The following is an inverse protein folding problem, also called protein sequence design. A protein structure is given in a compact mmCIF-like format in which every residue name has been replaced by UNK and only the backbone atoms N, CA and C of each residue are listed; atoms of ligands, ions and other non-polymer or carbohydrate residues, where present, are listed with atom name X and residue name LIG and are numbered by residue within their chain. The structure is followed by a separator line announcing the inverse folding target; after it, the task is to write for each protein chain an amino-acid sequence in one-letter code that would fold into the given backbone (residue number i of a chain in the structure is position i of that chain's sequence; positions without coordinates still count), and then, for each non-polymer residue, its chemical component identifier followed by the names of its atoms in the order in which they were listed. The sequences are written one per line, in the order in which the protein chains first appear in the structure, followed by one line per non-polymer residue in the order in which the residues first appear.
data_IF_358098617850
#
_entry.id   IF_358098617850
#
_cell.length_a   1.000
_cell.length_b   1.000
_cell.length_c   1.000
_cell.angle_alpha   90.00
_cell.angle_beta   90.00
_cell.angle_gamma   90.00
#
_symmetry.space_group_name_H-M   'P 1'
#
loop_
_entity.id
_entity.type
_entity.pdbx_description
1 polymer ?
#
# COMPACT_ATOMS: atom_id res chain seq x y z
N UNK A 1 17.70 3.53 2.73
CA UNK A 1 16.72 3.61 3.30
C UNK A 1 15.59 3.63 2.95
N UNK A 2 15.15 4.07 1.97
CA UNK A 2 13.60 3.55 1.32
C UNK A 2 14.33 3.25 0.32
N UNK A 3 14.82 2.30 -0.09
CA UNK A 3 14.77 1.56 -1.40
C UNK A 3 14.84 0.01 -0.64
N UNK A 4 15.68 -0.15 0.51
CA UNK A 4 15.22 -1.45 1.36
C UNK A 4 14.15 -1.48 1.98
N UNK A 5 13.79 -0.05 2.47
CA UNK A 5 11.68 -0.51 2.83
C UNK A 5 11.30 -0.80 1.64
N UNK A 6 11.60 -0.21 0.64
CA UNK A 6 10.51 -0.91 -0.70
C UNK A 6 11.09 -2.00 -1.07
N UNK A 7 11.65 -2.80 -0.81
CA UNK A 7 12.05 -4.15 -1.23
C UNK A 7 12.03 -4.87 -0.64
N UNK A 8 11.28 -4.62 0.82
CA UNK A 8 10.56 -5.27 1.98
C UNK A 8 8.93 -5.34 1.74
N UNK A 9 8.26 -4.19 1.70
CA UNK A 9 7.15 -4.01 1.11
C UNK A 9 6.58 -4.78 0.12
N UNK A 10 7.29 -5.10 -1.20
CA UNK A 10 7.13 -5.20 -2.19
C UNK A 10 7.33 -6.69 -2.19
N UNK A 11 7.86 -7.02 -1.51
CA UNK A 11 7.82 -8.81 -1.05
C UNK A 11 6.98 -8.99 -0.25
N UNK A 12 6.39 -8.70 0.73
CA UNK A 12 5.16 -8.51 1.14
C UNK A 12 4.03 -8.46 0.69
N UNK A 13 3.80 -7.41 -0.53
CA UNK A 13 2.78 -7.39 -1.41
C UNK A 13 2.74 -8.69 -2.30
N UNK A 14 3.73 -9.86 -2.92
CA UNK A 14 3.54 -10.93 -3.31
C UNK A 14 3.08 -11.63 -2.13
N UNK A 15 3.25 -11.65 -1.10
CA UNK A 15 2.80 -13.25 -0.59
C UNK A 15 1.57 -12.59 0.06
N UNK A 16 1.08 -11.96 0.25
CA UNK A 16 -0.31 -11.25 0.55
C UNK A 16 -1.31 -11.64 -0.07
N UNK A 17 -2.51 -11.96 0.70
CA UNK A 17 -4.03 -12.62 0.00
C UNK A 17 -4.87 -11.21 0.60
N UNK A 18 -4.44 -10.21 1.04
CA UNK A 18 -4.99 -9.18 1.52
C UNK A 18 -4.78 -8.19 1.58
N UNK A 19 -4.78 -6.73 1.17
CA UNK A 19 -4.38 -5.25 1.21
C UNK A 19 -4.98 -4.79 2.38
N UNK A 20 -4.79 -4.02 2.88
CA UNK A 20 -5.41 -2.44 4.12
C UNK A 20 -4.05 -1.43 4.00
N UNK A 21 -5.28 -0.81 3.07
CA UNK A 21 -4.59 0.92 2.79
C UNK A 21 -4.71 1.42 4.60
N UNK A 22 -3.82 2.05 4.88
CA UNK A 22 -3.89 2.87 6.44
C UNK A 22 -3.02 4.42 5.97
N UNK A 23 -2.99 4.86 4.99
CA UNK A 23 -2.29 6.02 4.67
C UNK A 23 -3.29 6.84 5.46
N UNK A 24 -3.10 8.05 5.55
CA UNK A 24 -3.80 9.38 5.62
C UNK A 24 -4.32 9.77 4.84
N UNK A 25 -6.00 9.92 5.54
CA UNK A 25 -7.40 10.14 4.99
C UNK A 25 -7.13 11.74 3.75
N UNK A 26 -6.24 11.60 3.17
CA UNK A 26 -5.99 13.05 1.96
C UNK A 26 -5.37 12.34 0.73
N UNK A 27 -5.29 13.51 -0.40
CA UNK A 27 -5.05 13.12 -1.90
C UNK A 27 -3.70 12.47 -1.35
N UNK A 28 -2.91 12.94 -0.70
CA UNK A 28 -1.19 11.96 -1.18
C UNK A 28 -1.24 11.33 -0.22
N UNK A 29 -1.78 10.49 0.83
CA UNK A 29 -1.63 9.27 0.78
C UNK A 29 -2.68 8.22 0.49
N UNK A 30 -3.16 8.62 -0.68
CA UNK A 30 -4.08 8.12 -1.33
C UNK A 30 -3.57 7.52 -2.70
N UNK A 31 -3.08 8.78 -3.21
CA UNK A 31 -1.89 9.25 -4.31
C UNK A 31 -0.62 7.72 -4.29
N UNK A 32 0.44 7.69 -2.93
CA UNK A 32 1.04 7.16 -2.50
C UNK A 32 1.06 5.28 -2.23
N UNK A 33 -0.27 4.81 -1.93
CA UNK A 33 -0.73 3.57 -1.67
C UNK A 33 -1.05 3.10 -2.96
N UNK A 34 -1.61 3.64 -3.84
CA UNK A 34 -2.16 3.25 -5.56
C UNK A 34 -1.22 3.45 -6.05
N UNK A 35 0.13 4.23 -6.39
CA UNK A 35 1.31 4.03 -7.15
C UNK A 35 2.17 2.99 -6.46
N UNK A 36 2.31 2.38 -5.51
CA UNK A 36 2.42 1.37 -4.55
C UNK A 36 2.10 -0.07 -4.86
N UNK A 37 0.67 0.18 -5.12
CA UNK A 37 -0.27 -1.08 -5.66
C UNK A 37 0.27 -1.17 -7.03
N UNK A 38 0.07 -0.03 -7.80
CA UNK A 38 0.48 -0.66 -9.50
C UNK A 38 1.49 -0.66 -9.28
N UNK A 39 2.53 -0.39 -8.89
CA UNK A 39 4.05 -0.60 -9.12
C UNK A 39 4.67 -2.25 -8.99
N UNK A 40 3.60 -2.89 -8.16
CA UNK A 40 3.77 -3.80 -6.91
C UNK A 40 2.98 -4.80 -8.19
N UNK A 41 2.40 -4.63 -8.52
CA UNK A 41 1.52 -5.42 -9.78
C UNK A 41 0.21 -6.18 -8.53
N UNK A 42 -0.36 -5.78 -7.41
CA UNK A 42 -1.26 -6.06 -6.68
C UNK A 42 -2.53 -6.20 -7.27
N UNK A 43 -3.31 -7.52 -7.15
CA UNK A 43 -4.55 -7.63 -8.11
C UNK A 43 -5.96 -8.27 -6.87
N UNK A 44 -5.13 -8.68 -5.64
CA UNK A 44 -6.09 -9.02 -4.59
C UNK A 44 -7.00 -8.45 -3.82
N UNK A 45 -7.53 -8.42 -2.93
CA UNK A 45 -8.84 -7.71 -2.04
C UNK A 45 -8.00 -6.63 -1.16
N UNK A 46 -8.58 -5.19 -1.85
CA UNK A 46 -7.95 -4.00 -0.97
C UNK A 46 -9.42 -4.04 -0.12
N UNK A 47 -8.94 -3.40 1.15
CA UNK A 47 -9.81 -2.57 1.88
C UNK A 47 -8.68 -0.95 2.28
N UNK A 48 -9.59 0.03 2.38
CA UNK A 48 -9.02 1.21 3.07
C UNK A 48 -9.73 1.42 4.72
N UNK A 49 -8.34 1.73 5.12
CA UNK A 49 -9.07 2.05 6.67
C UNK A 49 -9.29 3.76 6.67
N UNK A 50 -10.52 4.10 7.17
CA UNK A 50 -10.83 5.16 7.32
C UNK A 50 -10.20 5.84 8.72
N UNK A 51 -8.61 6.73 9.47
CA UNK A 51 -9.18 7.36 10.07
C UNK A 51 -9.49 8.86 10.80
N UNK A 52 -10.34 8.92 11.11
CA UNK A 52 -10.60 10.32 11.78
C UNK A 52 -9.84 10.93 12.95
N UNK A 53 -8.40 11.50 13.01
CA UNK A 53 -8.27 11.77 14.20
C UNK A 53 -8.74 12.99 14.95
#
# INVERSE_FOLDING_TARGET
KTASQFKVVKQLLKEATELVIATDADREGEMIARELIEYCGYRGPIQRLWLSA
#
